data_IF_402543635518
#
_entry.id   IF_402543635518
#
_cell.length_a   1.000
_cell.length_b   1.000
_cell.length_c   1.000
_cell.angle_alpha   90.00
_cell.angle_beta   90.00
_cell.angle_gamma   90.00
#
_symmetry.space_group_name_H-M   'P 1'
#
loop_
_entity.id
_entity.type
_entity.pdbx_description
1 polymer ?
#
# COMPACT_ATOMS: atom_id res chain seq x y z
N UNK A 1 7.03 3.80 -1.42
CA UNK A 1 5.83 3.21 -0.89
C UNK A 1 4.89 2.73 -2.12
N UNK A 2 4.96 1.54 -2.97
CA UNK A 2 4.19 1.35 -4.30
C UNK A 2 3.92 0.01 -4.33
N UNK A 3 2.87 0.11 -3.85
CA UNK A 3 1.74 -0.89 -4.14
C UNK A 3 1.79 -1.52 -5.74
N UNK A 4 2.16 -1.02 -6.75
CA UNK A 4 2.22 -1.13 -7.93
C UNK A 4 3.59 -2.54 -8.05
N UNK A 5 4.68 -2.54 -7.04
CA UNK A 5 5.61 -4.30 -7.07
C UNK A 5 4.76 -4.73 -6.54
N UNK A 6 3.88 -4.37 -5.48
CA UNK A 6 3.25 -5.67 -4.94
C UNK A 6 2.26 -6.61 -5.42
N UNK A 7 1.17 -5.75 -6.38
CA UNK A 7 0.52 -6.57 -7.06
C UNK A 7 0.97 -6.91 -8.85
N UNK A 8 2.19 -6.20 -9.37
CA UNK A 8 2.70 -6.74 -11.00
C UNK A 8 2.03 -5.26 -11.51
N UNK A 9 2.80 -5.19 -12.56
CA UNK A 9 2.53 -4.84 -13.78
C UNK A 9 1.25 -4.41 -14.37
N UNK A 10 1.04 -5.92 -14.80
CA UNK A 10 -0.24 -6.55 -15.57
C UNK A 10 -1.40 -6.86 -14.84
N UNK A 11 -1.51 -7.33 -13.54
CA UNK A 11 -2.40 -7.35 -12.85
C UNK A 11 -2.54 -5.68 -12.06
N UNK A 12 -2.28 -4.70 -12.22
CA UNK A 12 -2.44 -3.04 -12.06
C UNK A 12 -2.60 -2.91 -13.15
N UNK A 13 -2.17 -3.18 -14.42
CA UNK A 13 -2.83 -2.63 -15.98
C UNK A 13 -4.17 -2.58 -15.79
N UNK A 14 -4.32 -4.01 -15.40
CA UNK A 14 -6.00 -4.98 -15.38
C UNK A 14 -6.90 -4.23 -14.83
N UNK A 15 -6.88 -4.00 -13.67
CA UNK A 15 -7.53 -3.43 -12.52
C UNK A 15 -7.46 -1.87 -13.12
N UNK A 16 -7.24 -1.12 -13.81
CA UNK A 16 -7.01 0.11 -14.26
C UNK A 16 -7.77 -0.04 -15.25
N UNK A 17 -7.99 -0.56 -16.15
CA UNK A 17 -9.12 -0.56 -17.36
C UNK A 17 -10.38 -1.34 -17.14
N UNK A 18 -10.21 -2.45 -16.30
CA UNK A 18 -11.52 -3.15 -15.91
C UNK A 18 -12.30 -3.06 -14.36
N UNK A 19 -11.48 -2.46 -13.63
CA UNK A 19 -11.65 -2.62 -12.36
C UNK A 19 -12.93 -2.15 -12.22
N UNK A 20 -14.14 -1.25 -12.79
CA UNK A 20 -15.11 -1.24 -12.43
C UNK A 20 -16.59 -1.90 -13.18
N UNK A 21 -15.87 -2.51 -13.97
CA UNK A 21 -16.73 -3.27 -14.90
C UNK A 21 -16.79 -5.10 -14.16
N UNK A 22 -15.70 -5.28 -13.91
CA UNK A 22 -15.19 -7.07 -13.54
C UNK A 22 -15.53 -6.99 -11.46
N UNK A 23 -16.43 -7.96 -11.35
CA UNK A 23 -17.01 -8.53 -10.37
C UNK A 23 -15.96 -8.88 -9.18
N UNK A 24 -15.07 -9.27 -9.87
CA UNK A 24 -13.97 -9.87 -9.34
C UNK A 24 -12.60 -8.41 -8.08
N UNK A 25 -12.37 -7.55 -9.46
CA UNK A 25 -11.77 -6.26 -9.41
C UNK A 25 -12.18 -5.23 -7.98
N UNK A 26 -13.72 -5.32 -8.53
CA UNK A 26 -14.94 -4.57 -7.68
C UNK A 26 -14.59 -5.47 -6.08
N UNK A 27 -14.45 -6.68 -5.87
CA UNK A 27 -14.55 -7.31 -4.47
C UNK A 27 -12.98 -7.05 -3.90
N UNK A 28 -11.64 -6.90 -4.59
CA UNK A 28 -10.64 -6.84 -4.58
C UNK A 28 -10.15 -5.35 -4.31
N UNK A 29 -11.07 -4.33 -4.64
CA UNK A 29 -10.73 -2.84 -4.49
C UNK A 29 -11.39 -2.77 -2.98
N UNK A 30 -12.62 -3.47 -3.38
CA UNK A 30 -13.68 -2.58 -2.11
C UNK A 30 -13.35 -3.70 -0.95
N UNK A 31 -13.38 -4.94 -0.94
CA UNK A 31 -13.06 -5.35 0.20
C UNK A 31 -14.14 -6.66 0.29
N UNK A 32 -14.21 -7.38 0.79
CA UNK A 32 -15.41 -8.76 1.12
C UNK A 32 -15.08 -10.23 1.87
N UNK A 33 -16.11 -10.72 1.28
CA UNK A 33 -15.68 -12.24 1.44
C UNK A 33 -15.47 -13.04 0.79
N UNK A 34 -14.73 -14.10 0.53
CA UNK A 34 -14.39 -15.09 -0.89
C UNK A 34 -14.20 -16.46 0.41
N UNK A 35 -14.37 -17.42 -0.74
CA UNK A 35 -14.13 -18.98 -0.54
C UNK A 35 -12.71 -19.19 -1.27
N UNK A 36 -11.71 -19.64 -0.48
CA UNK A 36 -10.36 -20.44 -1.07
C UNK A 36 -10.77 -22.04 -2.04
N UNK A 37 -9.73 -21.92 -2.33
CA UNK A 37 -9.79 -23.55 -3.18
C UNK A 37 -10.38 -24.48 -2.25
N UNK A 38 -10.21 -24.23 -1.07
CA UNK A 38 -10.22 -25.68 0.09
C UNK A 38 -11.42 -24.63 0.79
N UNK A 39 -12.54 -24.46 -0.31
CA UNK A 39 -13.78 -23.80 0.95
C UNK A 39 -13.69 -23.04 1.85
N UNK A 40 -12.82 -22.81 2.46
CA UNK A 40 -12.95 -22.24 3.87
C UNK A 40 -13.08 -20.74 3.30
N UNK A 41 -14.06 -19.73 4.22
CA UNK A 41 -14.35 -18.61 4.34
C UNK A 41 -13.08 -17.78 4.82
N UNK A 42 -12.76 -17.00 3.68
CA UNK A 42 -11.87 -15.36 4.03
C UNK A 42 -12.53 -14.34 4.13
N UNK A 43 -12.11 -13.60 5.05
CA UNK A 43 -12.73 -11.37 4.83
C UNK A 43 -11.36 -10.80 4.53
N UNK A 44 -11.53 -9.88 3.74
CA UNK A 44 -10.34 -8.88 3.93
C UNK A 44 -11.48 -7.74 3.56
N UNK A 45 -10.22 -6.96 3.55
CA UNK A 45 -10.84 -5.20 3.81
C UNK A 45 -10.40 -4.53 2.52
N UNK A 46 -9.87 -4.79 1.49
CA UNK A 46 -9.71 -4.81 0.01
C UNK A 46 -8.70 -3.29 0.07
N UNK A 47 -7.96 -3.21 -1.45
CA UNK A 47 -6.92 -2.68 -1.86
C UNK A 47 -7.55 -0.90 -1.78
N UNK A 48 -8.64 -0.52 -1.03
CA UNK A 48 -9.02 0.64 -0.99
C UNK A 48 -8.40 1.23 0.35
N UNK A 49 -8.91 0.69 1.17
CA UNK A 49 -8.88 0.62 2.64
C UNK A 49 -7.67 0.73 3.00
N UNK A 50 -6.89 -0.77 2.58
CA UNK A 50 -5.22 -0.77 2.50
C UNK A 50 -4.28 0.22 1.66
N UNK A 51 -4.65 1.11 0.75
CA UNK A 51 -3.80 2.35 0.38
C UNK A 51 -3.94 3.28 1.53
N UNK A 52 -5.57 3.74 1.95
CA UNK A 52 -5.80 4.26 3.15
C UNK A 52 -4.82 4.52 4.32
N UNK A 53 -4.98 3.63 4.58
CA UNK A 53 -3.59 3.40 5.97
C UNK A 53 -2.11 3.42 5.64
N UNK A 54 -1.77 3.16 4.38
CA UNK A 54 -0.76 3.53 3.73
C UNK A 54 -0.26 4.81 3.62
N UNK A 55 -1.40 5.91 3.04
CA UNK A 55 -1.25 7.33 3.06
C UNK A 55 -1.73 7.83 4.43
N UNK A 56 -1.85 7.61 5.54
CA UNK A 56 -2.50 7.41 6.86
C UNK A 56 -0.86 7.59 7.01
N UNK A 57 -0.18 6.54 6.95
CA UNK A 57 0.93 6.16 7.87
C UNK A 57 2.29 7.46 7.27
N UNK A 58 2.16 7.41 5.86
CA UNK A 58 2.92 8.84 5.47
C UNK A 58 2.42 10.33 6.00
N UNK A 59 1.24 9.80 6.26
CA UNK A 59 0.71 11.09 6.68
C UNK A 59 1.08 11.89 7.98
N UNK A 60 1.56 10.69 9.41
CA UNK A 60 1.63 10.38 10.32
C UNK A 60 3.20 10.66 10.40
N UNK A 61 3.70 10.16 9.73
CA UNK A 61 5.57 10.35 9.09
C UNK A 61 5.85 11.94 9.00
N UNK A 62 5.26 12.95 8.17
CA UNK A 62 4.90 14.12 7.98
C UNK A 62 5.24 14.78 9.00
N UNK A 63 4.14 14.74 9.82
CA UNK A 63 3.72 14.98 10.89
C UNK A 63 3.40 16.27 10.80
N UNK A 64 4.08 17.44 11.66
CA UNK A 64 3.22 18.57 12.18
C UNK A 64 4.16 19.87 10.88
N UNK A 65 4.63 19.17 10.15
CA UNK A 65 5.30 19.68 8.74
C UNK A 65 4.63 20.04 7.64
N UNK A 66 4.01 21.04 7.43
CA UNK A 66 3.19 21.37 6.26
C UNK A 66 4.09 22.98 5.14
N UNK A 67 3.94 22.35 4.62
CA UNK A 67 4.63 23.19 2.97
C UNK A 67 3.25 24.02 2.86
N UNK A 68 3.47 25.44 3.21
CA UNK A 68 1.96 26.84 2.89
C UNK A 68 2.87 27.63 1.66
N UNK A 69 2.64 28.27 1.14
CA UNK A 69 3.18 29.15 0.43
C UNK A 69 3.71 30.50 0.89
N UNK A 70 3.57 30.28 2.37
CA UNK A 70 4.42 31.13 3.09
C UNK A 70 5.62 30.37 3.84
N UNK A 71 6.09 29.32 3.13
CA UNK A 71 7.12 28.42 3.43
C UNK A 71 6.70 27.62 4.23
N UNK A 72 7.88 26.31 5.03
CA UNK A 72 7.45 25.36 5.93
C UNK A 72 6.93 26.17 7.29
N UNK A 73 5.94 25.17 7.80
CA UNK A 73 5.56 25.99 9.50
C UNK A 73 5.03 24.80 10.10
N UNK A 74 5.79 24.77 11.08
CA UNK A 74 5.04 24.16 12.29
C UNK A 74 4.32 24.32 13.10
N UNK A 75 3.01 23.31 12.87
CA UNK A 75 1.53 24.25 13.76
C UNK A 75 2.18 23.77 15.12
N UNK A 76 2.13 25.08 16.29
CA UNK A 76 2.12 24.87 17.36
C UNK A 76 1.80 25.73 18.37
N UNK A 77 0.72 25.37 18.81
CA UNK A 77 -0.66 26.08 19.56
C UNK A 77 -0.62 26.12 20.89
N UNK A 78 -1.22 27.26 21.87
CA UNK A 78 -0.85 27.17 23.42
C UNK A 78 -1.64 26.14 24.06
N UNK A 79 -2.24 25.31 23.46
CA UNK A 79 -2.62 24.16 24.49
C UNK A 79 -2.18 22.56 23.01
N UNK A 80 -1.52 22.79 22.76
CA UNK A 80 -1.12 21.31 21.92
C UNK A 80 0.34 21.43 21.77
N UNK A 81 0.93 20.30 22.68
CA UNK A 81 2.09 20.14 22.17
C UNK A 81 2.48 19.27 20.81
N UNK A 82 3.81 19.41 19.87
CA UNK A 82 4.26 18.16 19.50
C UNK A 82 4.45 17.27 19.73
N UNK A 83 3.70 15.73 19.17
CA UNK A 83 4.26 14.79 19.65
C UNK A 83 5.73 14.40 19.41
N UNK A 84 6.16 13.33 20.36
CA UNK A 84 7.38 13.30 20.35
C UNK A 84 7.93 12.40 19.08
N UNK A 85 9.35 12.50 18.27
CA UNK A 85 9.64 11.43 17.56
C UNK A 85 9.46 10.62 17.40
N UNK A 86 9.72 10.06 18.46
CA UNK A 86 9.79 8.53 19.28
C UNK A 86 8.28 7.78 18.73
N UNK A 87 7.18 8.53 19.38
CA UNK A 87 5.92 8.16 19.38
C UNK A 87 5.41 8.22 18.21
N UNK A 88 5.66 9.62 17.37
CA UNK A 88 5.53 9.45 15.84
C UNK A 88 6.15 8.13 15.29
N UNK A 89 7.06 7.43 15.15
CA UNK A 89 7.43 6.39 14.76
C UNK A 89 6.94 5.62 15.28
N UNK A 90 6.53 5.14 16.10
CA UNK A 90 5.74 3.62 17.04
C UNK A 90 4.73 4.03 16.44
N UNK A 91 3.78 5.54 15.94
CA UNK A 91 2.52 5.70 15.62
C UNK A 91 2.58 5.20 13.86
N UNK A 92 3.42 5.31 13.06
CA UNK A 92 4.19 5.30 12.36
C UNK A 92 4.14 3.27 11.60
N UNK A 93 4.86 3.01 12.58
CA UNK A 93 5.32 1.72 12.30
C UNK A 93 3.84 0.73 12.81
N UNK A 94 3.09 0.88 13.82
CA UNK A 94 1.96 -0.03 13.88
C UNK A 94 1.00 0.31 12.93
N UNK A 95 0.66 1.64 12.05
CA UNK A 95 0.24 2.04 10.95
C UNK A 95 0.43 1.06 9.81
N UNK A 96 1.65 0.99 9.64
CA UNK A 96 2.54 0.33 8.29
C UNK A 96 2.59 -1.24 8.52
N UNK A 97 2.56 -1.65 9.79
CA UNK A 97 2.08 -3.08 10.19
C UNK A 97 0.79 -3.51 9.57
N UNK A 98 -0.45 -2.87 9.95
CA UNK A 98 -1.76 -2.77 9.62
C UNK A 98 -1.81 -2.83 8.30
N UNK A 99 -1.40 -1.68 7.57
CA UNK A 99 -1.57 -1.86 6.51
C UNK A 99 -0.87 -3.14 5.64
N UNK A 100 0.31 -3.24 5.86
CA UNK A 100 1.52 -4.98 5.66
C UNK A 100 -0.06 -5.83 5.51
N UNK A 101 -0.50 -6.09 6.74
CA UNK A 101 -1.35 -7.08 7.17
C UNK A 101 -2.48 -7.33 6.34
N UNK A 102 -3.40 -6.04 5.90
CA UNK A 102 -4.15 -5.42 4.77
C UNK A 102 -3.74 -6.41 3.53
N UNK A 103 -2.32 -5.54 2.64
CA UNK A 103 -2.01 -6.12 1.91
C UNK A 103 -1.51 -7.51 1.31
N UNK A 104 -1.48 -8.36 2.47
CA UNK A 104 -0.93 -9.47 2.73
C UNK A 104 -2.04 -10.20 2.41
N UNK A 105 -3.32 -10.28 2.62
CA UNK A 105 -4.78 -10.72 2.64
C UNK A 105 -5.78 -9.96 1.24
N UNK A 106 -4.94 -9.20 0.59
CA UNK A 106 -5.16 -8.58 -1.00
C UNK A 106 -4.65 -9.58 -1.63
N UNK A 107 -3.35 -9.59 -1.22
CA UNK A 107 -2.52 -10.70 -1.87
C UNK A 107 -2.80 -12.55 -1.86
N UNK A 108 -3.64 -12.59 -0.74
CA UNK A 108 -3.72 -13.95 -0.76
C UNK A 108 -5.43 -14.34 -1.58
N UNK A 109 -6.22 -13.36 -1.73
CA UNK A 109 -7.46 -13.17 -2.14
C UNK A 109 -7.03 -13.53 -3.56
N UNK A 110 -5.92 -12.58 -4.20
CA UNK A 110 -5.43 -12.39 -5.86
C UNK A 110 -4.86 -13.99 -6.16
N UNK A 111 -3.97 -14.40 -4.87
CA UNK A 111 -3.94 -16.15 -5.31
C UNK A 111 -4.73 -16.66 -5.09
N UNK A 112 -5.70 -16.66 -4.47
CA UNK A 112 -6.78 -18.08 -4.16
C UNK A 112 -7.90 -17.53 -5.46
N UNK A 113 -8.09 -16.61 -6.36
CA UNK A 113 -8.73 -16.44 -7.68
C UNK A 113 -7.74 -16.22 -8.95
N UNK A 114 -6.40 -17.06 -8.81
CA UNK A 114 -5.25 -16.92 -9.72
C UNK A 114 -5.26 -15.68 -10.61
N UNK A 115 -5.29 -14.58 -10.18
CA UNK A 115 -5.16 -13.33 -10.63
C UNK A 115 -3.88 -13.20 -10.66
N UNK A 116 -2.85 -13.19 -10.00
CA UNK A 116 -1.41 -13.48 -10.14
C UNK A 116 -0.69 -14.17 -10.78
N UNK A 117 -0.50 -13.96 -12.09
CA UNK A 117 0.74 -14.28 -12.78
C UNK A 117 1.60 -15.15 -11.95
N UNK A 118 1.81 -16.22 -11.94
CA UNK A 118 3.17 -17.44 -11.80
C UNK A 118 4.15 -16.70 -11.19
N UNK A 119 4.59 -16.08 -10.75
CA UNK A 119 5.55 -15.44 -10.69
C UNK A 119 7.18 -16.45 -10.38
N UNK A 120 6.98 -16.92 -12.11
CA UNK A 120 8.34 -17.29 -12.42
C UNK A 120 9.76 -16.19 -12.61
N UNK A 121 10.37 -15.93 -11.72
CA UNK A 121 11.36 -14.40 -11.76
C UNK A 121 11.11 -13.23 -10.86
N UNK A 122 11.70 -13.35 -9.55
CA UNK A 122 11.75 -11.90 -8.51
C UNK A 122 12.77 -11.59 -9.58
N UNK A 123 12.23 -10.48 -10.83
CA UNK A 123 12.87 -9.02 -11.45
C UNK A 123 13.04 -8.19 -10.21
N UNK A 124 13.81 -7.96 -9.32
CA UNK A 124 14.30 -6.73 -8.40
C UNK A 124 14.08 -5.92 -9.66
N UNK A 125 12.51 -5.26 -9.23
CA UNK A 125 12.57 -3.91 -10.33
C UNK A 125 13.04 -2.48 -9.77
N UNK A 126 14.46 -2.45 -10.38
CA UNK A 126 15.52 -1.48 -9.88
C UNK A 126 14.60 0.14 -10.02
N UNK A 127 14.48 0.50 -8.78
CA UNK A 127 13.46 1.57 -8.46
C UNK A 127 14.74 2.84 -8.70
N UNK A 128 14.73 3.43 -9.81
CA UNK A 128 15.28 4.43 -10.44
C UNK A 128 17.09 4.51 -10.18
N UNK A 129 17.82 3.16 -10.03
CA UNK A 129 19.17 3.54 -9.92
C UNK A 129 19.83 3.77 -10.96
N UNK A 130 20.49 5.23 -11.61
CA UNK A 130 21.25 4.45 -12.76
C UNK A 130 22.55 3.32 -12.18
N UNK A 131 22.86 3.17 -12.79
CA UNK A 131 24.10 1.59 -12.53
C UNK A 131 24.99 2.32 -13.32
N UNK A 132 26.13 3.22 -13.51
CA UNK A 132 27.37 3.47 -14.03
C UNK A 132 28.55 2.42 -14.18
N UNK A 133 28.36 2.07 -15.22
CA UNK A 133 28.86 0.83 -15.54
C UNK A 133 30.60 1.52 -16.18
N UNK A 134 31.52 0.91 -15.53
CA UNK A 134 32.79 1.41 -15.45
C UNK A 134 33.07 1.05 -16.75
N UNK A 135 33.78 1.93 -17.98
CA UNK A 135 34.20 1.27 -18.52
C UNK A 135 35.56 1.45 -19.14
N UNK A 136 36.58 0.34 -18.88
CA UNK A 136 37.82 0.10 -18.74
C UNK A 136 38.01 0.82 -20.62
#
# INVERSE_FOLDING_TARGET
>A
MNIKPALGDELFLNILKDGETNDIYKVLLNGGTYKDSSENLHTFVGLKTTLSYFVYAQNVMTGDFQSTRYGMRLKDGDYSSAISSKERSDCYNNALEVANHYLSECLAFCKAKGLLGNRKGRKVLSTGGCTIRKIG
#
